data_IF_033605842006
#
_entry.id   IF_033605842006
#
_cell.length_a   1.000
_cell.length_b   1.000
_cell.length_c   1.000
_cell.angle_alpha   90.00
_cell.angle_beta   90.00
_cell.angle_gamma   90.00
#
_symmetry.space_group_name_H-M   'P 1'
#
loop_
_entity.id
_entity.type
_entity.pdbx_description
1 polymer ?
#
# COMPACT_ATOMS: atom_id res chain seq x y z
N UNK A 1 46.07 -18.88 49.05
CA UNK A 1 45.29 -19.33 49.97
C UNK A 1 44.61 -18.79 51.21
N UNK A 2 43.50 -18.41 50.90
CA UNK A 2 42.73 -18.12 52.21
C UNK A 2 42.46 -16.39 51.97
N UNK A 3 41.25 -15.83 52.09
CA UNK A 3 39.71 -15.91 52.15
C UNK A 3 39.48 -14.72 52.65
N UNK A 4 37.68 -14.44 52.00
CA UNK A 4 37.07 -13.17 51.87
C UNK A 4 36.60 -12.66 53.65
N UNK A 5 36.90 -11.54 54.10
CA UNK A 5 35.31 -11.30 54.55
C UNK A 5 35.01 -9.85 54.59
N UNK A 6 34.05 -9.46 54.18
CA UNK A 6 33.35 -8.05 54.21
C UNK A 6 32.97 -7.27 55.81
N UNK A 7 32.77 -6.29 55.20
CA UNK A 7 31.41 -5.60 55.82
C UNK A 7 31.92 -3.94 56.19
N UNK A 8 30.76 -3.37 56.58
CA UNK A 8 29.89 -2.77 55.65
C UNK A 8 29.51 -0.68 56.62
N UNK A 9 29.15 -0.20 55.98
CA UNK A 9 28.60 0.89 55.92
C UNK A 9 28.68 2.50 55.08
N UNK A 10 27.34 2.45 54.53
CA UNK A 10 26.24 2.84 54.23
C UNK A 10 26.06 4.88 54.68
N UNK A 11 25.63 5.92 54.06
CA UNK A 11 24.98 6.78 54.02
C UNK A 11 25.82 8.06 53.71
N UNK A 12 25.81 8.88 52.84
CA UNK A 12 23.93 9.80 52.13
C UNK A 12 24.50 10.72 51.63
N UNK A 13 23.34 11.06 50.59
CA UNK A 13 23.76 12.73 50.36
C UNK A 13 24.61 13.24 49.65
N UNK A 14 24.34 13.67 48.62
CA UNK A 14 24.83 14.53 47.33
C UNK A 14 23.97 14.58 46.18
N UNK A 15 22.37 15.66 46.58
CA UNK A 15 21.86 15.36 45.21
C UNK A 15 22.03 16.01 44.05
N UNK A 16 21.58 15.36 42.99
CA UNK A 16 20.97 15.52 41.72
C UNK A 16 21.14 16.85 40.86
N UNK A 17 20.90 17.76 40.28
CA UNK A 17 20.43 16.99 38.54
C UNK A 17 21.32 16.84 37.47
N UNK A 18 22.02 15.69 37.15
CA UNK A 18 22.30 15.63 35.54
C UNK A 18 21.09 15.53 35.08
N UNK A 19 20.78 16.65 34.37
CA UNK A 19 19.98 17.23 33.61
C UNK A 19 19.95 16.53 32.61
N UNK A 20 19.50 15.28 32.24
CA UNK A 20 19.13 14.11 31.39
C UNK A 20 17.88 14.74 30.35
N UNK A 21 18.39 15.85 30.05
CA UNK A 21 17.23 16.60 28.42
C UNK A 21 17.15 14.92 27.80
N UNK A 22 16.18 13.85 28.63
CA UNK A 22 15.78 13.08 27.17
C UNK A 22 14.94 14.19 26.50
N UNK A 23 15.32 14.11 25.32
CA UNK A 23 14.95 14.66 23.84
C UNK A 23 13.86 13.23 23.59
N UNK A 24 12.96 13.53 23.80
CA UNK A 24 11.84 13.04 23.46
C UNK A 24 11.73 13.29 21.95
N UNK A 25 12.97 12.32 20.87
CA UNK A 25 13.03 11.94 19.99
C UNK A 25 11.68 11.98 19.44
N UNK A 26 10.72 12.34 19.39
CA UNK A 26 9.40 11.21 18.41
C UNK A 26 10.20 10.15 17.50
N UNK A 27 10.39 9.17 18.76
CA UNK A 27 10.56 7.54 17.58
C UNK A 27 9.68 7.56 17.32
N UNK A 28 9.60 7.78 15.69
CA UNK A 28 8.73 7.38 14.64
C UNK A 28 9.06 5.76 14.70
N UNK A 29 8.18 5.02 15.52
CA UNK A 29 8.23 3.71 15.81
C UNK A 29 7.73 3.22 14.10
N UNK A 30 7.94 2.08 13.72
CA UNK A 30 8.17 1.31 12.78
C UNK A 30 6.74 1.63 11.69
N UNK A 31 6.47 2.82 10.68
CA UNK A 31 5.40 2.75 10.08
C UNK A 31 4.56 1.24 9.97
N UNK A 32 3.33 1.14 10.52
CA UNK A 32 3.21 -0.03 10.09
C UNK A 32 1.98 -0.46 8.95
N UNK A 33 2.21 -1.07 7.77
CA UNK A 33 1.93 -1.48 6.31
C UNK A 33 0.76 -2.00 6.49
N UNK A 34 -0.56 -1.64 6.19
CA UNK A 34 -1.98 -2.35 5.58
C UNK A 34 -2.03 -2.65 4.56
N UNK A 35 -1.25 -3.90 4.03
CA UNK A 35 -1.31 -3.87 2.10
C UNK A 35 -3.34 -4.30 2.26
N UNK A 36 -3.47 -4.18 0.78
CA UNK A 36 -4.35 -4.77 0.43
C UNK A 36 -4.12 -6.46 -0.13
N UNK A 37 -5.20 -6.99 -0.27
CA UNK A 37 -5.18 -8.30 -0.67
C UNK A 37 -5.33 -8.17 -2.15
N UNK A 38 -5.18 -6.88 -3.16
CA UNK A 38 -5.10 -6.79 -4.14
C UNK A 38 -3.69 -6.29 -4.74
N UNK A 39 -2.50 -6.93 -3.31
CA UNK A 39 -1.21 -6.16 -3.40
C UNK A 39 -0.52 -7.90 -4.34
N UNK A 40 -0.44 -7.59 -5.79
CA UNK A 40 -0.65 -9.04 -6.48
C UNK A 40 0.82 -8.39 -8.03
N UNK A 41 1.29 -8.97 -8.45
CA UNK A 41 1.65 -8.97 -9.88
C UNK A 41 0.58 -9.97 -10.50
N UNK A 42 -0.06 -8.88 -11.40
CA UNK A 42 -0.89 -9.28 -12.31
C UNK A 42 -0.10 -9.66 -14.00
N UNK A 43 -0.89 -10.77 -14.55
CA UNK A 43 0.34 -10.89 -16.00
C UNK A 43 -0.46 -12.11 -16.83
N UNK A 44 -0.45 -12.41 -17.46
CA UNK A 44 -1.01 -12.81 -18.97
C UNK A 44 -2.35 -12.96 -18.41
N UNK A 45 -3.24 -13.68 -18.75
CA UNK A 45 -4.65 -13.83 -19.14
C UNK A 45 -5.26 -13.33 -17.34
N UNK A 46 -4.57 -12.61 -16.52
CA UNK A 46 -4.79 -12.32 -15.42
C UNK A 46 -4.87 -10.56 -15.79
N UNK A 47 -4.49 -10.10 -16.53
CA UNK A 47 -4.21 -8.87 -16.92
C UNK A 47 -5.02 -8.28 -18.37
N UNK A 48 -5.52 -7.38 -18.49
CA UNK A 48 -6.21 -6.78 -19.46
C UNK A 48 -5.64 -5.34 -19.45
N UNK A 49 -5.52 -4.98 -20.58
CA UNK A 49 -5.06 -3.32 -20.75
C UNK A 49 -5.85 -2.78 -21.88
N UNK A 50 -6.36 -1.83 -22.38
CA UNK A 50 -6.92 -0.87 -23.35
C UNK A 50 -6.52 0.64 -23.29
N UNK A 51 -5.88 1.42 -24.22
CA UNK A 51 -6.14 2.56 -24.66
C UNK A 51 -7.03 3.23 -25.80
N UNK A 52 -7.45 4.24 -25.45
CA UNK A 52 -8.59 4.22 -26.30
C UNK A 52 -9.58 3.23 -26.90
N UNK A 53 -9.72 2.71 -25.57
CA UNK A 53 -11.22 1.13 -26.26
C UNK A 53 -10.14 -0.14 -27.06
N UNK A 54 -8.57 0.61 -27.66
CA UNK A 54 -7.62 -0.90 -27.88
C UNK A 54 -7.38 -1.16 -27.09
N UNK A 55 -7.23 -2.89 -27.41
CA UNK A 55 -6.41 -3.71 -26.32
C UNK A 55 -4.90 -2.99 -26.26
N UNK A 56 -4.26 -3.28 -25.47
CA UNK A 56 -2.90 -3.08 -25.01
C UNK A 56 -1.58 -4.19 -24.89
N UNK A 57 -1.45 -5.37 -26.12
CA UNK A 57 -0.55 -6.48 -26.04
C UNK A 57 0.91 -5.82 -25.57
N UNK A 58 1.07 -4.92 -25.55
CA UNK A 58 2.55 -4.51 -25.16
C UNK A 58 2.79 -4.64 -23.75
N UNK A 59 1.94 -4.11 -22.95
CA UNK A 59 1.34 -4.42 -21.62
C UNK A 59 1.51 -6.13 -20.94
N UNK A 60 2.54 -6.21 -20.55
CA UNK A 60 3.14 -7.75 -19.93
C UNK A 60 2.86 -7.97 -18.65
N UNK A 61 2.85 -7.03 -17.68
CA UNK A 61 2.37 -7.22 -16.37
C UNK A 61 2.26 -6.12 -15.14
N UNK A 62 1.68 -6.28 -14.44
CA UNK A 62 1.03 -5.07 -13.61
C UNK A 62 1.62 -5.55 -12.10
N UNK A 63 2.14 -4.54 -11.59
CA UNK A 63 2.60 -4.99 -10.34
C UNK A 63 2.05 -4.10 -9.48
N UNK A 64 1.02 -4.41 -8.26
CA UNK A 64 0.31 -3.45 -7.50
C UNK A 64 1.27 -3.45 -6.22
N UNK A 65 1.20 -2.37 -5.22
CA UNK A 65 1.58 -2.14 -4.08
C UNK A 65 0.51 -1.17 -3.38
N UNK A 66 0.16 -1.84 -1.86
CA UNK A 66 -1.23 -0.68 -1.24
C UNK A 66 -0.54 -0.35 0.34
N UNK A 67 -1.26 0.73 0.67
CA UNK A 67 -1.05 0.36 1.90
C UNK A 67 -2.70 1.74 2.10
N UNK A 68 -3.13 0.93 3.16
CA UNK A 68 -4.62 1.41 3.77
C UNK A 68 -4.10 2.78 4.46
N UNK A 69 -5.70 3.75 3.32
CA UNK A 69 -5.55 4.78 4.40
C UNK A 69 -6.32 4.85 5.76
N UNK A 70 -5.69 4.85 6.24
CA UNK A 70 -6.27 5.10 8.26
C UNK A 70 -7.63 6.00 8.02
N UNK A 71 -9.08 5.77 9.07
CA UNK A 71 -9.73 6.92 8.75
C UNK A 71 -10.61 7.03 7.58
N UNK A 72 -10.14 6.33 6.64
CA UNK A 72 -11.00 6.49 5.26
C UNK A 72 -11.86 5.46 4.68
N UNK A 73 -12.41 4.93 6.15
CA UNK A 73 -13.21 3.76 5.41
C UNK A 73 -14.68 4.13 5.17
N UNK A 74 -15.73 3.32 4.79
CA UNK A 74 -16.85 3.66 4.43
C UNK A 74 -17.61 2.10 5.42
N UNK A 75 -17.08 2.42 6.74
CA UNK A 75 -17.91 1.22 7.27
C UNK A 75 -19.31 1.21 7.18
N UNK A 76 -20.03 0.39 6.10
CA UNK A 76 -21.35 0.50 5.63
C UNK A 76 -21.56 -0.54 6.92
N UNK A 77 -22.41 -0.36 7.86
CA UNK A 77 -23.47 -1.69 8.40
C UNK A 77 -24.21 -1.56 8.18
N UNK A 78 -24.91 -2.97 7.64
CA UNK A 78 -26.35 -2.65 7.21
C UNK A 78 -27.13 -2.74 8.87
N UNK A 79 -28.58 -1.99 8.26
CA UNK A 79 -29.08 -1.29 9.52
C UNK A 79 -29.36 -3.13 10.66
N UNK A 80 -29.41 -4.71 9.89
CA UNK A 80 -30.27 -5.73 10.47
C UNK A 80 -29.03 -6.80 9.99
N UNK A 81 -27.40 -6.23 10.32
CA UNK A 81 -26.23 -7.31 9.88
C UNK A 81 -25.84 -7.38 10.88
N UNK A 82 -25.26 -8.37 11.35
CA UNK A 82 -23.75 -8.67 12.25
C UNK A 82 -22.55 -7.90 11.69
N UNK A 83 -22.44 -8.22 10.46
CA UNK A 83 -21.12 -7.96 9.54
C UNK A 83 -21.38 -6.80 9.28
N UNK A 84 -20.33 -6.23 9.48
CA UNK A 84 -20.04 -4.70 9.24
C UNK A 84 -18.87 -4.36 7.75
N UNK A 85 -18.92 -4.17 7.15
CA UNK A 85 -18.21 -4.17 5.82
C UNK A 85 -17.53 -3.02 5.77
N UNK A 86 -16.33 -2.89 5.71
CA UNK A 86 -15.24 -2.20 5.86
C UNK A 86 -14.79 -2.06 4.41
N UNK A 87 -15.26 -0.74 3.86
CA UNK A 87 -14.41 -0.70 2.34
C UNK A 87 -13.29 -0.11 3.07
N UNK A 88 -12.20 -0.39 3.24
CA UNK A 88 -10.78 -0.18 2.69
C UNK A 88 -10.29 0.97 1.39
N UNK A 89 -9.82 2.12 1.73
CA UNK A 89 -9.39 3.07 1.09
C UNK A 89 -7.63 2.89 1.19
N UNK A 90 -7.28 2.70 -0.24
CA UNK A 90 -5.53 2.53 -0.22
C UNK A 90 -5.05 3.45 -1.07
N UNK A 91 -3.88 4.55 -0.32
CA UNK A 91 -2.72 4.45 -1.72
C UNK A 91 -1.71 3.94 -2.21
N UNK A 92 -1.83 3.85 -3.48
CA UNK A 92 -1.23 2.56 -4.73
C UNK A 92 -0.37 2.91 -5.48
N UNK A 93 0.14 2.26 -5.68
CA UNK A 93 1.13 2.52 -6.70
C UNK A 93 0.80 1.04 -7.74
N UNK A 94 0.76 1.34 -8.92
CA UNK A 94 0.92 0.36 -9.96
C UNK A 94 2.16 0.67 -10.68
N UNK A 95 2.89 -0.60 -11.17
CA UNK A 95 4.27 -0.73 -11.64
C UNK A 95 3.51 -1.11 -13.06
N UNK A 96 3.62 -0.60 -14.34
CA UNK A 96 3.55 -1.44 -16.17
C UNK A 96 4.52 -1.76 -16.06
N UNK A 97 4.52 -3.07 -16.92
CA UNK A 97 6.01 -3.32 -18.03
C UNK A 97 4.91 -3.13 -19.23
N UNK A 98 5.85 -2.03 -20.13
CA UNK A 98 5.19 -2.18 -21.46
C UNK A 98 4.60 -1.24 -22.02
N UNK A 99 3.98 -0.03 -21.10
CA UNK A 99 2.95 1.39 -21.25
C UNK A 99 3.84 2.80 -21.36
N UNK A 100 3.50 3.42 -22.02
CA UNK A 100 2.87 3.38 -23.48
C UNK A 100 3.26 2.50 -24.44
N UNK A 101 3.87 1.60 -24.45
CA UNK A 101 4.60 1.24 -25.44
C UNK A 101 5.65 -0.28 -25.05
N UNK A 102 6.29 -0.92 -25.71
CA UNK A 102 6.86 -1.93 -25.43
C UNK A 102 8.71 -2.02 -24.80
N UNK A 103 8.60 -2.13 -24.19
CA UNK A 103 10.03 -1.91 -23.19
C UNK A 103 9.90 -0.82 -21.69
N UNK A 104 8.94 0.13 -22.12
CA UNK A 104 8.56 1.15 -21.58
C UNK A 104 7.76 0.65 -19.67
N UNK A 105 8.28 0.77 -18.82
CA UNK A 105 7.90 1.18 -17.55
C UNK A 105 7.17 2.38 -16.99
N UNK A 106 6.42 1.81 -16.68
CA UNK A 106 5.16 3.53 -16.12
C UNK A 106 4.63 3.08 -14.70
N UNK A 107 4.95 4.31 -13.70
CA UNK A 107 4.49 4.02 -12.28
C UNK A 107 3.39 4.71 -12.22
N UNK A 108 2.29 4.23 -11.98
CA UNK A 108 0.43 4.83 -11.44
C UNK A 108 0.63 5.36 -10.30
N UNK A 109 0.42 6.50 -9.86
CA UNK A 109 0.07 6.31 -8.78
C UNK A 109 -1.87 7.07 -8.34
N UNK A 110 -2.40 6.36 -7.10
CA UNK A 110 -4.00 6.27 -7.32
C UNK A 110 -4.56 7.86 -6.69
N UNK A 111 -5.84 7.74 -7.54
CA UNK A 111 -6.27 9.24 -6.69
C UNK A 111 -7.15 8.43 -5.52
N UNK A 112 -7.36 7.34 -5.89
CA UNK A 112 -8.61 6.43 -5.50
C UNK A 112 -8.20 4.80 -5.47
N UNK A 113 -8.38 4.16 -4.36
CA UNK A 113 -8.25 2.48 -4.51
C UNK A 113 -9.19 2.33 -3.16
N UNK A 114 -9.79 0.61 -3.71
CA UNK A 114 -10.98 0.33 -2.97
C UNK A 114 -10.31 -1.19 -3.36
N UNK A 115 -11.07 -2.33 -2.41
CA UNK A 115 -11.23 -3.74 -3.22
C UNK A 115 -11.73 -4.41 -4.34
N UNK A 116 -12.21 -3.34 -5.50
CA UNK A 116 -12.93 -3.02 -6.66
C UNK A 116 -12.44 -2.66 -7.29
N UNK A 117 -12.02 -1.25 -7.67
CA UNK A 117 -11.95 -0.16 -8.16
C UNK A 117 -10.83 0.55 -8.20
N UNK A 118 -9.72 1.00 -8.52
CA UNK A 118 -8.56 2.46 -8.86
C UNK A 118 -9.00 2.86 -10.27
N UNK A 119 -8.81 4.10 -10.14
CA UNK A 119 -8.40 5.86 -10.51
C UNK A 119 -6.72 6.12 -10.44
N UNK A 120 -7.39 7.06 -11.59
CA UNK A 120 -6.44 8.72 -11.64
C UNK A 120 -5.74 8.97 -13.09
N UNK A 121 -4.98 9.94 -12.88
CA UNK A 121 -4.17 9.78 -14.05
C UNK A 121 -2.59 9.71 -14.19
N UNK A 122 -2.05 9.67 -14.96
CA UNK A 122 -0.17 10.01 -15.53
C UNK A 122 -0.23 10.83 -16.51
N UNK A 123 1.38 11.72 -16.59
CA UNK A 123 1.24 12.09 -17.62
C UNK A 123 3.22 11.05 -18.07
N UNK A 124 3.11 10.56 -19.08
CA UNK A 124 4.43 9.99 -20.27
C UNK A 124 4.40 10.09 -21.37
N UNK A 125 5.86 10.91 -21.39
CA UNK A 125 6.12 11.53 -22.66
C UNK A 125 5.49 12.31 -23.46
N UNK A 126 4.85 13.16 -22.53
CA UNK A 126 4.19 14.20 -22.37
C UNK A 126 2.61 14.04 -23.05
N UNK A 127 2.01 13.15 -23.23
CA UNK A 127 0.67 12.82 -22.83
C UNK A 127 0.28 12.22 -21.80
N UNK A 128 -1.07 12.70 -21.12
CA UNK A 128 -1.54 13.04 -20.07
C UNK A 128 -2.76 11.50 -20.44
N UNK A 129 -2.54 10.73 -19.70
CA UNK A 129 -3.69 9.68 -19.78
C UNK A 129 -4.89 9.57 -18.27
N UNK A 130 -5.80 9.72 -18.56
CA UNK A 130 -6.81 9.18 -16.94
C UNK A 130 -7.35 7.65 -17.49
N UNK A 131 -6.86 7.12 -16.40
CA UNK A 131 -7.07 5.44 -16.18
C UNK A 131 -7.86 5.01 -15.02
N UNK A 132 -8.87 3.98 -15.73
CA UNK A 132 -9.91 3.47 -14.34
C UNK A 132 -9.52 1.86 -14.46
N UNK A 133 -9.16 1.41 -13.37
CA UNK A 133 -8.55 -0.59 -12.88
C UNK A 133 -10.32 -0.49 -12.22
N UNK A 134 -10.30 -2.30 -12.87
CA UNK A 134 -11.33 -3.02 -12.48
C UNK A 134 -10.72 -4.32 -11.79
N UNK A 135 -10.68 -4.48 -10.91
CA UNK A 135 -10.24 -5.88 -9.83
C UNK A 135 -10.90 -6.98 -10.77
N UNK A 136 -10.75 -8.24 -10.87
CA UNK A 136 -11.97 -9.47 -11.12
C UNK A 136 -11.42 -10.50 -10.13
N UNK A 137 -12.39 -11.11 -9.76
CA UNK A 137 -12.39 -12.19 -8.61
C UNK A 137 -12.97 -11.59 -7.48
N UNK A 138 -13.30 -12.17 -6.57
CA UNK A 138 -12.89 -11.63 -4.96
C UNK A 138 -11.74 -11.34 -4.71
N UNK A 139 -11.34 -10.51 -3.88
CA UNK A 139 -10.11 -10.46 -2.80
C UNK A 139 -9.72 -11.19 -2.01
N UNK A 140 -10.23 -12.04 -1.50
CA UNK A 140 -9.84 -13.23 -0.75
C UNK A 140 -9.58 -14.63 -1.75
N UNK A 141 -10.01 -14.31 -2.64
CA UNK A 141 -9.69 -15.11 -3.55
C UNK A 141 -8.11 -15.84 -3.85
N UNK A 142 -8.29 -17.01 -4.04
CA UNK A 142 -6.72 -17.50 -4.76
C UNK A 142 -6.31 -16.57 -5.27
N UNK A 143 -5.04 -16.38 -5.48
CA UNK A 143 -3.94 -15.30 -6.71
C UNK A 143 -4.31 -15.75 -7.83
N UNK A 144 -4.79 -16.63 -8.50
CA UNK A 144 -4.63 -17.42 -9.31
C UNK A 144 -5.94 -16.83 -10.31
N UNK A 145 -7.02 -17.22 -9.24
CA UNK A 145 -8.91 -16.14 -9.98
C UNK A 145 -8.70 -15.60 -9.84
N UNK A 146 -7.34 -14.35 -9.46
CA UNK A 146 -7.83 -12.72 -9.14
C UNK A 146 -7.55 -12.13 -10.39
N UNK A 147 -7.43 -11.17 -11.02
CA UNK A 147 -7.31 -10.43 -12.34
C UNK A 147 -7.26 -9.03 -12.08
N UNK A 148 -6.85 -8.24 -13.35
CA UNK A 148 -7.05 -7.01 -13.27
C UNK A 148 -7.30 -6.25 -14.76
N UNK A 149 -8.15 -5.42 -14.77
CA UNK A 149 -8.55 -4.56 -16.18
C UNK A 149 -8.02 -3.28 -16.03
N UNK A 150 -7.29 -2.72 -16.75
CA UNK A 150 -7.21 -0.70 -16.42
C UNK A 150 -7.60 -0.99 -18.21
N UNK A 151 -8.22 0.15 -17.92
CA UNK A 151 -8.55 1.27 -19.37
C UNK A 151 -7.80 2.97 -19.36
N UNK A 152 -6.91 3.18 -20.07
CA UNK A 152 -6.34 4.48 -20.44
C UNK A 152 -7.32 5.00 -21.57
N UNK A 153 -7.38 6.48 -21.37
CA UNK A 153 -7.81 7.53 -22.21
C UNK A 153 -6.83 8.59 -22.03
N UNK A 154 -6.53 8.92 -23.47
CA UNK A 154 -5.53 10.03 -23.47
C UNK A 154 -6.58 11.51 -23.59
N UNK A 155 -6.23 12.23 -23.11
CA UNK A 155 -6.54 13.60 -22.80
C UNK A 155 -6.17 14.74 -24.05
#
# INVERSE_FOLDING_TARGET
MKKITTCFLVALCGLSPLVLATACSEDDGPSVQYPSYRDLTYSGQRLTVYLNGQPMESVTEATINSNQRLGESSITAPEDSSAFSANPVYDSTIRLKGFPRTGQNTTLTTDYMDLAYFWGKVTVDNVTYTYKGEFTGGPLDRPENQGVIIRFTTE
#
